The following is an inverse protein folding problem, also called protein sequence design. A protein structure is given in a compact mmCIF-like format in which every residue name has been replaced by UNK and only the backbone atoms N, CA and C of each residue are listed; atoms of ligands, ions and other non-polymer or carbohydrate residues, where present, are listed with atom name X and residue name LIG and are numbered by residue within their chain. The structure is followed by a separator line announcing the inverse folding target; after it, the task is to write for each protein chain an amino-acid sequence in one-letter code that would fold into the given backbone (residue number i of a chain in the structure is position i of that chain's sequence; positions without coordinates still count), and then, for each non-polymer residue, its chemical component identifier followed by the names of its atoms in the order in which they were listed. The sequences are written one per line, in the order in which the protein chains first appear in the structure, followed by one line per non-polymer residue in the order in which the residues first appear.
data_IF_146092735268
#
_entry.id   IF_146092735268
#
_cell.length_a   1.000
_cell.length_b   1.000
_cell.length_c   1.000
_cell.angle_alpha   90.00
_cell.angle_beta   90.00
_cell.angle_gamma   90.00
#
_symmetry.space_group_name_H-M   'P 1'
#
loop_
_entity.id
_entity.type
_entity.pdbx_description
1 polymer ?
#
# COMPACT_ATOMS: atom_id res chain seq x y z
N UNK A 1 80.48 -31.78 -36.78
CA UNK A 1 80.54 -33.54 -37.72
C UNK A 1 78.95 -34.47 -37.46
N UNK A 2 78.75 -34.97 -37.69
CA UNK A 2 77.97 -36.64 -38.11
C UNK A 2 77.64 -37.13 -36.61
N UNK A 3 76.50 -36.99 -36.23
CA UNK A 3 75.77 -38.92 -36.26
C UNK A 3 76.53 -39.37 -35.31
N UNK A 4 75.20 -40.62 -35.09
CA UNK A 4 74.56 -40.54 -33.82
C UNK A 4 74.15 -42.10 -33.27
N UNK A 5 72.76 -41.76 -32.76
CA UNK A 5 72.71 -43.48 -32.70
C UNK A 5 71.93 -43.83 -30.64
N UNK A 6 70.87 -44.40 -30.23
CA UNK A 6 70.76 -45.47 -29.41
C UNK A 6 70.78 -45.53 -28.10
N UNK A 7 69.94 -46.18 -27.40
CA UNK A 7 68.64 -46.49 -27.11
C UNK A 7 67.92 -46.73 -25.95
N UNK A 8 66.61 -46.64 -26.10
CA UNK A 8 65.13 -46.93 -25.23
C UNK A 8 65.74 -47.57 -23.98
N UNK A 9 65.36 -47.24 -22.67
CA UNK A 9 64.35 -48.32 -21.88
C UNK A 9 64.18 -47.07 -20.54
N UNK A 10 62.86 -47.19 -19.83
CA UNK A 10 62.57 -47.00 -18.51
C UNK A 10 62.98 -45.57 -17.69
N UNK A 11 61.94 -45.14 -17.56
CA UNK A 11 62.17 -44.46 -16.43
C UNK A 11 60.42 -44.15 -16.44
N UNK A 12 59.38 -45.36 -14.82
CA UNK A 12 58.59 -45.17 -14.33
C UNK A 12 57.53 -43.53 -13.80
N UNK A 13 57.21 -42.45 -14.71
CA UNK A 13 56.42 -41.64 -14.16
C UNK A 13 54.88 -41.44 -13.68
N UNK A 14 54.77 -41.72 -12.71
CA UNK A 14 53.34 -41.78 -11.50
C UNK A 14 52.31 -40.43 -12.48
N UNK A 15 51.18 -41.51 -12.67
CA UNK A 15 49.66 -40.96 -12.65
C UNK A 15 49.74 -39.71 -11.65
N UNK A 16 49.61 -38.38 -12.09
CA UNK A 16 48.59 -37.16 -11.21
C UNK A 16 47.57 -36.89 -12.28
N UNK A 17 46.31 -37.51 -11.71
CA UNK A 17 45.40 -37.04 -11.85
C UNK A 17 44.80 -35.99 -11.59
N UNK A 18 45.03 -34.41 -12.18
CA UNK A 18 44.82 -33.51 -12.44
C UNK A 18 42.83 -33.02 -12.45
N UNK A 19 41.95 -32.92 -11.71
CA UNK A 19 40.58 -32.62 -11.82
C UNK A 19 40.71 -31.69 -12.71
N UNK A 20 39.87 -31.76 -14.03
CA UNK A 20 39.27 -30.36 -14.74
C UNK A 20 38.21 -30.17 -13.99
N UNK A 21 38.10 -29.08 -13.26
CA UNK A 21 37.06 -28.17 -12.89
C UNK A 21 36.38 -27.96 -14.08
N UNK A 22 35.00 -28.08 -13.94
CA UNK A 22 34.49 -27.48 -15.14
C UNK A 22 34.15 -26.12 -14.80
N UNK A 23 34.30 -25.26 -15.60
CA UNK A 23 33.48 -23.78 -15.34
C UNK A 23 31.90 -24.29 -15.02
N UNK A 24 31.98 -23.69 -13.81
CA UNK A 24 30.52 -23.20 -13.14
C UNK A 24 30.08 -22.27 -14.04
N UNK A 25 28.86 -22.65 -14.98
CA UNK A 25 28.27 -21.96 -15.26
C UNK A 25 27.58 -20.90 -14.13
N UNK A 26 28.16 -19.76 -14.51
CA UNK A 26 27.61 -18.20 -13.29
C UNK A 26 26.24 -18.48 -13.74
N UNK A 27 25.64 -19.21 -12.42
CA UNK A 27 23.58 -18.40 -12.94
C UNK A 27 23.44 -17.70 -13.33
N UNK A 28 23.05 -16.99 -13.86
CA UNK A 28 22.71 -16.23 -14.55
C UNK A 28 21.57 -15.34 -13.46
N UNK A 29 22.03 -13.84 -13.35
CA UNK A 29 21.26 -13.27 -12.16
C UNK A 29 19.58 -13.90 -12.62
N UNK A 30 19.11 -14.33 -11.91
CA UNK A 30 17.40 -14.55 -11.91
C UNK A 30 16.84 -13.27 -12.36
N UNK A 31 16.55 -12.82 -13.41
CA UNK A 31 16.03 -11.72 -13.79
C UNK A 31 14.74 -11.55 -13.09
N UNK A 32 14.81 -10.53 -12.36
CA UNK A 32 14.31 -10.13 -10.93
C UNK A 32 12.99 -9.54 -11.73
N UNK A 33 11.87 -10.66 -11.38
CA UNK A 33 10.63 -11.05 -11.99
C UNK A 33 9.96 -9.81 -12.05
N UNK A 34 10.22 -9.37 -13.58
CA UNK A 34 9.84 -8.02 -14.24
C UNK A 34 8.80 -7.30 -13.68
N UNK A 35 9.18 -5.85 -13.18
CA UNK A 35 7.59 -5.26 -12.79
C UNK A 35 6.78 -5.08 -14.02
N UNK A 36 5.46 -5.63 -13.45
CA UNK A 36 4.49 -5.55 -14.02
C UNK A 36 4.44 -4.16 -14.45
N UNK A 37 3.94 -3.69 -15.34
CA UNK A 37 2.99 -2.07 -15.99
C UNK A 37 1.64 -2.59 -15.93
N UNK A 38 1.17 -1.44 -15.18
CA UNK A 38 -0.46 -1.44 -14.85
C UNK A 38 -1.02 -0.31 -15.56
N UNK A 39 -2.30 0.00 -15.89
CA UNK A 39 -2.64 0.77 -16.13
C UNK A 39 -3.37 1.91 -15.30
N UNK A 40 -3.27 3.20 -14.80
CA UNK A 40 -3.54 3.97 -14.04
C UNK A 40 -4.77 4.98 -14.81
N UNK A 41 -5.71 4.73 -13.96
CA UNK A 41 -6.78 5.36 -14.50
C UNK A 41 -7.11 6.90 -13.72
N UNK A 42 -7.16 7.88 -14.28
CA UNK A 42 -7.61 9.15 -13.66
C UNK A 42 -8.81 9.81 -13.25
N UNK A 43 -10.14 9.93 -12.54
CA UNK A 43 -11.16 10.13 -12.21
C UNK A 43 -11.38 11.30 -11.33
N UNK A 44 -9.93 11.76 -11.01
CA UNK A 44 -9.95 13.02 -10.41
C UNK A 44 -10.93 14.08 -10.96
N UNK A 45 -11.40 14.93 -10.20
CA UNK A 45 -12.26 16.28 -10.38
C UNK A 45 -11.85 17.21 -9.53
N UNK A 46 -12.17 18.54 -10.51
CA UNK A 46 -12.05 19.58 -9.37
C UNK A 46 -13.09 20.15 -8.20
N UNK A 47 -12.50 20.42 -7.21
CA UNK A 47 -13.49 20.72 -5.83
C UNK A 47 -13.07 21.73 -4.96
N UNK A 48 -13.87 22.49 -4.21
CA UNK A 48 -13.63 23.39 -3.54
C UNK A 48 -13.79 23.12 -1.87
N UNK A 49 -14.32 22.07 -1.58
CA UNK A 49 -14.16 22.20 -0.58
C UNK A 49 -12.96 21.00 -0.08
N UNK A 50 -11.81 21.39 0.98
CA UNK A 50 -11.14 20.39 1.03
C UNK A 50 -11.15 19.20 1.83
N UNK A 51 -12.37 18.89 2.49
CA UNK A 51 -12.80 17.75 3.13
C UNK A 51 -13.54 16.67 2.01
N UNK A 52 -13.92 17.08 0.74
CA UNK A 52 -14.75 16.11 -0.14
C UNK A 52 -13.46 15.19 -1.01
N UNK A 53 -13.23 13.63 -0.94
CA UNK A 53 -12.50 13.33 -1.48
C UNK A 53 -12.42 13.57 -3.46
N UNK A 54 -11.72 14.43 -4.17
CA UNK A 54 -12.06 14.50 -5.18
C UNK A 54 -10.43 13.89 -6.02
N UNK A 55 -10.23 13.53 -5.81
CA UNK A 55 -8.63 12.42 -6.41
C UNK A 55 -9.53 11.00 -6.23
N UNK A 56 -9.22 10.65 -7.33
CA UNK A 56 -9.59 9.08 -7.40
C UNK A 56 -8.43 8.72 -8.54
N UNK A 57 -7.56 7.34 -7.96
CA UNK A 57 -6.70 7.41 -9.09
C UNK A 57 -6.83 5.74 -9.12
N UNK A 58 -7.57 4.54 -10.22
CA UNK A 58 -7.74 3.46 -10.23
C UNK A 58 -6.11 3.00 -10.75
N UNK A 59 -6.60 1.63 -10.49
CA UNK A 59 -5.39 0.74 -10.93
C UNK A 59 -5.84 -0.73 -11.62
N UNK A 60 -5.41 -0.36 -12.62
CA UNK A 60 -5.94 -1.66 -13.41
C UNK A 60 -5.20 -3.20 -14.23
N UNK A 61 -5.03 -4.30 -14.35
CA UNK A 61 -4.46 -5.08 -14.70
C UNK A 61 -5.30 -6.39 -14.45
N UNK A 62 -5.52 -7.13 -15.08
CA UNK A 62 -5.77 -8.61 -15.40
C UNK A 62 -4.54 -9.78 -14.76
N UNK A 63 -3.06 -8.77 -15.18
CA UNK A 63 -2.11 -9.86 -14.63
C UNK A 63 -1.52 -10.02 -12.97
N UNK A 64 -2.18 -8.60 -12.47
CA UNK A 64 -1.57 -8.43 -10.91
C UNK A 64 -1.87 -9.42 -10.19
N UNK A 65 -1.25 -10.11 -9.21
CA UNK A 65 -1.44 -11.06 -8.03
C UNK A 65 -0.98 -10.29 -6.94
N UNK A 66 0.56 -9.75 -7.29
CA UNK A 66 1.48 -8.93 -5.91
C UNK A 66 1.19 -7.67 -6.14
N UNK A 67 1.57 -6.73 -5.29
CA UNK A 67 1.76 -5.51 -5.44
C UNK A 67 2.40 -4.73 -3.89
N UNK A 68 2.55 -3.53 -3.92
CA UNK A 68 3.25 -3.07 -2.32
C UNK A 68 2.86 -1.28 -2.48
N UNK A 69 2.01 -1.09 -1.23
CA UNK A 69 1.72 0.09 -1.15
C UNK A 69 2.84 0.35 -0.05
N UNK A 70 2.89 2.05 -0.21
CA UNK A 70 4.00 2.62 1.13
C UNK A 70 3.24 3.73 1.08
N UNK A 71 2.86 4.39 2.30
CA UNK A 71 2.88 5.28 2.97
C UNK A 71 4.11 5.68 3.45
N UNK A 72 4.36 6.95 2.88
CA UNK A 72 6.01 7.84 2.86
C UNK A 72 6.26 9.09 3.68
N UNK A 73 6.96 10.05 4.63
CA UNK A 73 6.75 10.93 5.33
C UNK A 73 6.62 12.43 3.32
N UNK A 74 5.61 13.37 3.39
CA UNK A 74 6.29 14.11 2.07
C UNK A 74 8.10 14.64 2.80
N UNK A 75 8.52 15.13 1.78
CA UNK A 75 9.74 15.65 1.28
C UNK A 75 10.44 16.65 2.23
N UNK A 76 9.55 17.53 2.94
CA UNK A 76 9.34 17.90 3.91
C UNK A 76 8.96 18.02 4.95
N UNK A 77 8.70 17.23 5.69
CA UNK A 77 8.76 16.27 7.03
C UNK A 77 9.61 17.02 8.06
N UNK A 78 10.63 17.18 8.17
CA UNK A 78 11.79 17.14 8.75
C UNK A 78 11.90 19.30 9.11
N UNK A 79 10.85 19.51 8.22
CA UNK A 79 10.80 21.16 8.75
C UNK A 79 9.48 21.79 9.15
N UNK A 80 8.89 20.76 9.40
CA UNK A 80 7.79 20.71 10.13
C UNK A 80 7.74 20.84 11.69
N UNK A 81 7.90 22.27 12.38
CA UNK A 81 7.79 22.27 13.50
C UNK A 81 6.34 22.24 14.60
N UNK A 82 5.24 22.37 13.95
CA UNK A 82 3.58 21.96 14.54
C UNK A 82 2.68 21.70 13.91
N UNK A 83 2.24 20.75 13.63
CA UNK A 83 1.53 19.68 12.47
C UNK A 83 0.16 20.71 12.91
N UNK A 84 -0.59 20.52 11.11
CA UNK A 84 -1.65 21.30 10.89
C UNK A 84 -2.70 19.94 10.68
N UNK A 85 -3.68 19.97 11.36
CA UNK A 85 -4.95 18.81 10.69
C UNK A 85 -6.41 19.20 10.96
N UNK A 86 -6.56 20.36 11.59
CA UNK A 86 -8.05 20.88 11.92
C UNK A 86 -8.41 20.82 10.41
N UNK A 87 -9.87 20.27 10.83
CA UNK A 87 -10.86 20.13 9.28
C UNK A 87 -10.69 21.47 9.09
N UNK A 88 -11.18 21.86 7.34
CA UNK A 88 -11.55 22.90 6.54
C UNK A 88 -12.56 23.08 6.03
N UNK A 89 -13.63 23.18 6.74
CA UNK A 89 -15.10 23.02 5.71
C UNK A 89 -15.75 24.00 4.98
N UNK A 90 -15.06 25.08 4.96
CA UNK A 90 -15.11 26.38 4.01
C UNK A 90 -15.22 25.56 2.61
N UNK A 91 -16.58 26.45 1.97
CA UNK A 91 -17.41 25.42 0.83
C UNK A 91 -17.64 24.39 0.70
N UNK A 92 -17.93 23.46 1.72
CA UNK A 92 -18.50 22.29 1.81
C UNK A 92 -19.90 22.06 1.92
N UNK A 93 -20.56 21.40 0.63
CA UNK A 93 -22.17 21.12 1.15
C UNK A 93 -21.86 19.45 1.34
N UNK A 94 -22.51 18.67 2.49
CA UNK A 94 -22.43 17.68 2.84
C UNK A 94 -24.03 17.21 3.47
N UNK A 95 -24.94 18.13 2.54
CA UNK A 95 -26.37 17.90 3.03
C UNK A 95 -26.91 16.69 2.09
N UNK A 96 -26.05 16.11 1.07
CA UNK A 96 -26.73 14.94 0.17
C UNK A 96 -26.07 13.47 0.99
N UNK A 97 -25.08 13.87 1.94
CA UNK A 97 -24.78 12.08 2.34
C UNK A 97 -25.66 11.26 3.19
N UNK A 98 -25.71 10.37 2.45
CA UNK A 98 -26.27 9.07 3.38
C UNK A 98 -25.77 9.04 4.68
N UNK A 99 -27.31 9.10 5.88
CA UNK A 99 -26.93 8.56 7.21
C UNK A 99 -27.99 7.58 7.93
N UNK A 100 -27.14 6.33 8.46
CA UNK A 100 -27.84 5.30 8.99
C UNK A 100 -27.21 5.65 10.42
N UNK A 101 -28.14 5.62 11.29
CA UNK A 101 -28.58 5.57 12.84
C UNK A 101 -27.45 4.27 13.16
N UNK A 102 -26.39 4.35 14.40
CA UNK A 102 -26.06 3.32 14.88
C UNK A 102 -25.54 3.71 16.30
N UNK A 103 -25.28 2.95 17.66
CA UNK A 103 -25.17 3.28 18.82
C UNK A 103 -23.42 3.44 18.78
N UNK A 104 -23.15 4.30 19.36
CA UNK A 104 -21.86 4.56 19.44
C UNK A 104 -21.11 3.41 20.46
N UNK A 105 -19.95 3.35 19.71
CA UNK A 105 -19.30 2.18 20.20
C UNK A 105 -17.60 2.41 20.60
N UNK A 106 -16.61 2.08 21.02
CA UNK A 106 -15.36 2.08 21.49
C UNK A 106 -14.90 0.36 21.97
N UNK A 107 -14.53 0.35 21.36
CA UNK A 107 -13.82 -1.22 22.02
C UNK A 107 -12.24 -1.81 21.32
N UNK A 108 -11.45 -2.18 22.40
CA UNK A 108 -10.36 -2.94 22.17
C UNK A 108 -10.30 -4.53 22.27
N UNK A 109 -9.92 -4.84 20.85
CA UNK A 109 -10.86 -6.52 21.03
C UNK A 109 -9.82 -7.29 20.69
N UNK A 110 -8.08 -6.75 20.59
CA UNK A 110 -7.31 -7.85 20.40
C UNK A 110 -5.98 -6.92 21.17
N UNK A 111 -5.09 -7.23 21.86
CA UNK A 111 -3.96 -6.54 21.99
C UNK A 111 -2.97 -7.02 22.56
N UNK A 112 -2.18 -6.60 22.57
CA UNK A 112 -0.09 -7.15 22.86
C UNK A 112 0.23 -6.22 23.00
N UNK A 113 1.57 -6.36 24.27
CA UNK A 113 2.17 -5.14 24.75
C UNK A 113 2.79 -3.94 23.50
N UNK A 114 2.74 -4.92 22.14
CA UNK A 114 3.73 -4.49 21.33
C UNK A 114 2.39 -3.72 20.54
N UNK A 115 1.35 -4.31 20.39
CA UNK A 115 -0.09 -3.83 18.85
C UNK A 115 -1.15 -4.06 20.09
N UNK A 116 -2.26 -3.51 19.32
CA UNK A 116 -3.28 -3.46 19.90
C UNK A 116 -4.55 -2.71 18.43
N UNK A 117 -5.57 -3.70 18.81
CA UNK A 117 -6.79 -3.20 17.44
C UNK A 117 -8.18 -2.51 18.07
N UNK A 118 -8.32 -1.03 17.73
CA UNK A 118 -9.55 -0.65 18.52
C UNK A 118 -10.77 -0.51 17.34
N UNK A 119 -11.75 -0.84 17.71
CA UNK A 119 -13.06 -1.04 16.94
C UNK A 119 -14.03 0.27 17.37
N UNK A 120 -14.56 0.94 16.53
CA UNK A 120 -15.21 2.28 16.76
C UNK A 120 -16.49 1.91 16.14
N UNK A 121 -17.45 2.31 16.56
CA UNK A 121 -19.02 3.03 16.11
C UNK A 121 -19.08 4.18 16.49
N UNK A 122 -19.53 4.91 15.73
CA UNK A 122 -20.42 6.48 15.30
C UNK A 122 -21.79 6.02 15.80
N UNK A 123 -22.33 7.28 15.98
CA UNK A 123 -23.72 7.52 16.08
C UNK A 123 -24.18 7.56 14.59
N UNK A 124 -23.79 8.24 13.55
CA UNK A 124 -24.34 7.84 11.81
C UNK A 124 -22.97 7.46 11.04
N UNK A 125 -23.37 6.71 10.41
CA UNK A 125 -22.20 6.10 9.29
C UNK A 125 -23.02 6.16 7.59
N UNK A 126 -22.57 6.50 6.53
CA UNK A 126 -22.94 6.96 5.42
C UNK A 126 -23.22 5.61 4.56
N UNK A 127 -23.23 4.34 5.21
CA UNK A 127 -23.97 3.35 4.53
C UNK A 127 -23.48 1.57 5.81
N UNK A 128 -24.66 1.05 5.59
CA UNK A 128 -24.55 0.35 6.84
C UNK A 128 -23.78 -0.42 6.80
N UNK A 129 -23.33 -1.25 8.04
CA UNK A 129 -22.10 -1.95 8.57
C UNK A 129 -22.57 -3.48 8.90
N UNK A 130 -22.21 -4.27 7.89
CA UNK A 130 -22.34 -6.03 8.77
C UNK A 130 -20.97 -6.33 8.18
N UNK A 131 -19.83 -5.52 7.89
CA UNK A 131 -18.35 -6.59 7.62
C UNK A 131 -17.60 -7.36 8.88
N UNK A 132 -18.01 -8.42 9.29
CA UNK A 132 -17.06 -8.93 10.57
C UNK A 132 -15.87 -8.58 10.48
N UNK A 133 -15.08 -8.14 11.36
CA UNK A 133 -13.38 -8.71 12.02
C UNK A 133 -13.38 -9.23 12.61
N UNK A 134 -12.60 -10.41 12.65
CA UNK A 134 -11.88 -11.66 13.25
C UNK A 134 -10.44 -11.55 13.35
N UNK A 135 -10.31 -12.14 14.77
CA UNK A 135 -8.62 -12.26 15.27
C UNK A 135 -9.00 -13.44 16.21
N UNK A 136 -7.97 -14.44 15.55
CA UNK A 136 -8.31 -15.73 15.75
C UNK A 136 -9.78 -16.60 16.09
N UNK A 137 -10.24 -16.83 17.22
CA UNK A 137 -11.55 -17.22 17.41
C UNK A 137 -12.60 -16.14 17.77
N UNK A 138 -12.14 -14.62 18.09
CA UNK A 138 -12.79 -13.67 18.17
C UNK A 138 -13.57 -13.13 16.82
N UNK A 139 -14.80 -12.62 17.12
CA UNK A 139 -15.30 -12.00 15.81
C UNK A 139 -16.02 -10.79 15.91
N UNK A 140 -16.02 -9.89 15.90
CA UNK A 140 -16.48 -8.16 16.32
C UNK A 140 -17.20 -8.14 14.95
N UNK A 141 -18.61 -7.35 14.90
CA UNK A 141 -19.23 -6.89 13.86
C UNK A 141 -19.49 -5.37 14.39
N UNK A 142 -20.33 -4.61 13.14
CA UNK A 142 -20.68 -3.50 13.54
C UNK A 142 -19.20 -1.96 13.84
N UNK A 143 -18.39 -2.52 13.18
CA UNK A 143 -17.90 -1.56 13.47
C UNK A 143 -17.24 -0.38 11.76
N UNK A 144 -17.60 0.76 12.24
CA UNK A 144 -16.96 1.65 10.87
C UNK A 144 -16.14 2.04 10.70
N UNK A 145 -14.80 1.40 11.96
CA UNK A 145 -13.64 1.94 11.56
C UNK A 145 -12.85 1.14 13.20
N UNK A 146 -11.73 0.96 12.23
CA UNK A 146 -10.68 0.37 12.98
C UNK A 146 -9.48 0.23 12.50
N UNK A 147 -8.45 0.76 13.94
CA UNK A 147 -7.55 1.23 14.57
C UNK A 147 -6.62 0.17 14.95
N UNK A 148 -5.42 0.00 14.08
CA UNK A 148 -4.01 -0.79 14.74
C UNK A 148 -3.26 0.42 15.27
N UNK A 149 -2.85 0.25 16.67
CA UNK A 149 -1.96 0.80 17.03
C UNK A 149 -1.00 0.38 17.76
N UNK A 150 0.52 0.54 17.80
CA UNK A 150 1.00 0.14 18.13
C UNK A 150 2.23 1.01 19.66
N UNK A 151 3.15 0.00 20.33
CA UNK A 151 3.93 1.15 21.07
C UNK A 151 5.16 1.27 20.85
N UNK A 152 5.74 2.64 20.70
CA UNK A 152 7.02 3.41 20.04
C UNK A 152 7.14 4.40 20.92
N UNK A 153 8.53 4.74 21.13
CA UNK A 153 9.07 5.25 21.78
C UNK A 153 8.01 5.96 23.56
N UNK A 154 7.73 4.57 24.07
CA UNK A 154 6.88 5.12 25.42
C UNK A 154 5.25 5.01 25.13
N UNK A 155 5.07 5.20 23.67
CA UNK A 155 4.04 5.94 23.11
C UNK A 155 3.12 5.04 22.61
N UNK A 156 1.56 5.52 22.66
CA UNK A 156 1.11 4.58 22.22
C UNK A 156 0.44 5.46 20.42
N UNK A 157 0.93 4.87 19.30
CA UNK A 157 1.25 5.24 18.11
C UNK A 157 -0.32 4.49 17.08
N UNK A 158 -0.89 5.15 16.56
CA UNK A 158 -1.85 4.50 15.82
C UNK A 158 -1.11 4.78 14.53
N UNK A 159 -1.08 3.49 13.21
CA UNK A 159 -0.42 3.59 12.14
C UNK A 159 -1.32 3.09 10.76
N UNK A 160 -2.41 2.65 11.40
CA UNK A 160 -3.16 2.20 10.09
C UNK A 160 -4.44 1.93 10.98
N UNK A 161 -5.83 2.35 9.91
CA UNK A 161 -6.80 2.77 10.06
C UNK A 161 -7.51 2.07 8.73
N UNK A 162 -8.84 1.29 9.14
CA UNK A 162 -9.96 0.86 8.02
C UNK A 162 -10.90 0.82 8.59
N UNK A 163 -11.62 0.84 7.63
CA UNK A 163 -13.45 1.27 7.59
C UNK A 163 -14.17 -0.28 6.62
N UNK A 164 -13.92 -0.91 7.72
CA UNK A 164 -15.25 -2.20 7.07
C UNK A 164 -16.08 -2.13 6.38
N UNK A 165 -16.94 -1.14 6.49
CA UNK A 165 -18.13 -1.13 5.66
C UNK A 165 -17.89 -0.38 3.99
N UNK A 166 -16.68 0.07 3.76
CA UNK A 166 -16.44 0.73 2.87
C UNK A 166 -15.14 0.03 1.89
N UNK A 167 -14.76 -0.51 3.21
CA UNK A 167 -12.93 -0.79 2.45
C UNK A 167 -11.91 -0.08 2.17
N UNK A 168 -11.99 0.98 2.52
CA UNK A 168 -11.02 2.33 3.13
C UNK A 168 -9.50 1.96 3.95
N UNK A 169 -8.53 2.51 3.65
CA UNK A 169 -7.87 2.50 4.61
C UNK A 169 -6.65 3.51 4.61
N UNK A 170 -6.22 3.88 5.86
CA UNK A 170 -5.46 5.14 5.52
C UNK A 170 -3.81 4.31 6.34
N UNK A 171 -2.80 5.11 6.13
CA UNK A 171 -1.68 4.41 6.76
C UNK A 171 -0.76 5.53 7.12
N UNK A 172 0.16 5.80 7.93
CA UNK A 172 1.01 6.86 8.15
C UNK A 172 2.49 5.98 8.63
N UNK A 173 3.81 6.92 8.53
CA UNK A 173 4.77 6.58 9.20
C UNK A 173 4.80 6.66 10.38
N UNK A 174 5.72 5.80 11.57
CA UNK A 174 5.46 6.77 12.73
C UNK A 174 6.23 8.61 12.96
N UNK A 175 5.96 9.20 14.02
CA UNK A 175 6.32 10.42 14.14
C UNK A 175 7.69 10.38 13.99
N UNK A 176 8.19 11.57 13.48
CA UNK A 176 9.55 11.54 13.94
C UNK A 176 10.20 12.61 14.85
N UNK A 177 11.24 12.86 15.31
CA UNK A 177 11.79 13.70 16.53
C UNK A 177 10.74 14.10 17.92
N UNK A 178 10.68 15.27 18.03
CA UNK A 178 9.48 15.03 19.13
C UNK A 178 8.04 15.53 19.11
N UNK A 179 7.99 15.43 17.63
CA UNK A 179 6.38 14.91 16.98
C UNK A 179 5.77 14.03 17.67
N UNK A 180 4.44 14.82 18.63
CA UNK A 180 3.63 14.22 19.46
C UNK A 180 2.27 13.29 18.34
N UNK A 181 2.51 13.57 16.71
CA UNK A 181 1.17 12.64 15.83
C UNK A 181 1.53 13.43 14.25
N UNK A 182 1.36 12.35 13.73
CA UNK A 182 0.88 12.51 12.25
C UNK A 182 -0.02 12.32 11.49
N UNK A 183 -1.20 13.16 10.48
CA UNK A 183 -2.27 13.24 10.25
C UNK A 183 -1.60 12.06 8.74
N UNK A 184 -2.89 11.24 8.51
CA UNK A 184 -3.49 10.47 7.42
C UNK A 184 -3.41 10.75 6.09
N UNK A 185 -4.01 11.68 6.22
CA UNK A 185 -4.26 12.55 4.49
C UNK A 185 -5.17 11.23 3.29
N UNK A 186 -4.12 10.89 2.57
CA UNK A 186 -5.11 10.23 1.71
C UNK A 186 -5.09 8.68 2.18
N UNK A 187 -6.47 7.96 1.18
CA UNK A 187 -7.14 6.94 1.17
C UNK A 187 -6.34 5.93 0.22
N UNK A 188 -6.56 4.38 0.49
CA UNK A 188 -6.42 3.63 -0.52
C UNK A 188 -7.30 2.07 -0.15
N UNK A 189 -7.64 1.47 -1.28
CA UNK A 189 -8.74 0.55 -1.33
C UNK A 189 -7.87 -0.74 -1.92
N UNK A 190 -7.77 -1.93 -1.52
CA UNK A 190 -7.37 -2.93 -1.97
C UNK A 190 -8.17 -4.18 -2.26
N UNK A 191 -8.18 -4.61 -3.58
CA UNK A 191 -9.67 -5.40 -4.00
C UNK A 191 -10.57 -5.17 -5.39
N UNK A 192 -11.49 -5.33 -5.63
CA UNK A 192 -12.43 -4.77 -6.61
C UNK A 192 -12.98 -3.89 -6.30
N UNK A 193 -12.68 -2.98 -6.80
CA UNK A 193 -12.68 -1.87 -6.78
C UNK A 193 -14.41 -1.39 -7.46
N UNK A 194 -15.29 -0.86 -6.76
CA UNK A 194 -16.77 -0.68 -7.70
C UNK A 194 -17.37 0.77 -7.03
N UNK A 195 -17.69 1.78 -8.30
CA UNK A 195 -18.09 2.66 -7.63
C UNK A 195 -20.10 3.05 -7.40
N UNK A 196 -20.15 2.78 -6.30
CA UNK A 196 -21.81 3.00 -5.57
C UNK A 196 -21.96 4.94 -5.48
N UNK A 197 -22.42 5.17 -4.43
CA UNK A 197 -22.01 7.01 -4.18
C UNK A 197 -20.48 7.32 -4.32
N UNK A 198 -19.96 6.41 -3.95
CA UNK A 198 -18.25 6.67 -3.43
C UNK A 198 -17.77 5.09 -4.23
N UNK A 199 -16.40 5.24 -4.43
CA UNK A 199 -15.55 3.92 -5.01
C UNK A 199 -15.54 3.39 -3.81
N UNK A 200 -15.73 2.05 -3.03
CA UNK A 200 -15.63 0.95 -2.39
C UNK A 200 -14.96 -0.17 -3.03
N UNK A 201 -14.95 -1.09 -2.09
CA UNK A 201 -14.55 -2.94 -1.94
C UNK A 201 -15.67 -3.45 -1.13
N UNK A 202 -15.93 -4.12 -1.87
CA UNK A 202 -17.06 -4.29 -1.10
C UNK A 202 -16.64 -6.48 -0.50
N UNK A 203 -16.59 -5.91 0.65
CA UNK A 203 -16.23 -6.53 1.56
C UNK A 203 -17.05 -7.71 2.38
N UNK A 204 -16.85 -9.18 2.94
CA UNK A 204 -17.57 -10.39 2.88
C UNK A 204 -16.57 -10.65 4.95
N UNK A 205 -15.90 -10.17 4.73
CA UNK A 205 -14.97 -10.97 6.59
C UNK A 205 -13.91 -9.94 6.21
N UNK A 206 -13.12 -9.41 7.35
CA UNK A 206 -11.49 -8.88 7.79
C UNK A 206 -11.11 -9.64 8.62
N UNK A 207 -9.62 -10.37 8.45
CA UNK A 207 -9.60 -11.31 9.47
C UNK A 207 -8.11 -11.18 9.52
N UNK A 208 -7.47 -10.88 11.05
CA UNK A 208 -6.10 -10.72 11.13
C UNK A 208 -6.02 -11.19 11.97
N UNK A 209 -4.14 -11.93 11.03
CA UNK A 209 -3.65 -12.86 12.06
C UNK A 209 -2.30 -11.94 12.69
N UNK A 210 -2.24 -12.22 13.92
CA UNK A 210 -1.25 -11.61 14.55
C UNK A 210 -0.17 -12.38 14.50
N UNK A 211 0.16 -13.49 14.00
CA UNK A 211 1.71 -14.03 13.62
C UNK A 211 2.19 -13.55 12.87
N UNK A 212 1.69 -13.62 11.70
CA UNK A 212 2.22 -13.10 10.22
C UNK A 212 1.69 -11.34 10.32
N UNK A 213 1.32 -10.49 11.31
CA UNK A 213 0.73 -9.14 11.59
C UNK A 213 -0.06 -8.90 9.45
N UNK A 214 -1.10 -9.64 9.40
CA UNK A 214 -1.39 -9.44 8.01
C UNK A 214 -3.23 -9.55 8.39
N UNK A 215 -3.63 -8.56 7.37
CA UNK A 215 -5.29 -8.68 6.82
C UNK A 215 -5.27 -9.93 5.71
N UNK A 216 -6.28 -10.52 6.04
CA UNK A 216 -6.74 -11.49 4.65
C UNK A 216 -8.14 -10.59 4.28
N UNK A 217 -8.80 -10.12 3.09
CA UNK A 217 -10.02 -9.49 3.03
C UNK A 217 -10.56 -10.08 2.17
N UNK A 218 -11.65 -10.91 2.56
CA UNK A 218 -12.62 -11.64 1.68
C UNK A 218 -13.98 -10.40 0.80
N UNK A 219 -13.40 -10.73 -0.64
CA UNK A 219 -14.74 -9.68 -1.32
C UNK A 219 -15.41 -10.39 -1.13
N UNK A 220 -16.76 -9.77 -1.31
CA UNK A 220 -18.44 -10.30 -1.72
C UNK A 220 -18.14 -11.01 -2.96
N UNK A 221 -17.67 -10.34 -3.90
CA UNK A 221 -17.16 -10.45 -5.67
C UNK A 221 -16.96 -12.45 -5.54
N UNK A 222 -16.65 -12.66 -4.42
CA UNK A 222 -15.48 -13.70 -4.64
C UNK A 222 -13.87 -13.22 -4.55
N UNK A 223 -13.09 -14.33 -4.17
CA UNK A 223 -11.31 -13.84 -4.20
C UNK A 223 -11.35 -13.13 -2.79
N UNK A 224 -9.74 -13.24 -2.61
CA UNK A 224 -9.17 -12.67 -1.21
C UNK A 224 -7.93 -11.34 -1.42
N UNK A 225 -7.67 -11.08 -1.25
CA UNK A 225 -6.49 -10.07 -0.65
C UNK A 225 -5.73 -10.35 0.39
N UNK A 226 -4.45 -10.54 0.36
CA UNK A 226 -3.76 -10.57 1.72
C UNK A 226 -3.14 -9.13 1.70
N UNK A 227 -3.31 -8.34 3.15
CA UNK A 227 -2.03 -7.24 3.27
C UNK A 227 -1.37 -7.76 4.21
N UNK A 228 0.05 -8.02 4.48
CA UNK A 228 1.24 -7.79 5.34
C UNK A 228 1.75 -6.82 5.74
N UNK A 229 1.67 -6.24 6.61
CA UNK A 229 2.84 -4.83 7.34
C UNK A 229 4.25 -5.66 7.24
N UNK A 230 4.96 -4.38 6.16
CA UNK A 230 6.10 -5.01 6.23
C UNK A 230 7.41 -3.61 7.68
N UNK A 231 7.57 -2.83 6.88
CA UNK A 231 8.85 -1.70 7.55
C UNK A 231 7.41 -0.84 8.61
N UNK A 232 7.71 -0.41 9.46
CA UNK A 232 7.10 0.25 10.12
C UNK A 232 7.90 1.35 10.70
N UNK A 233 8.79 2.81 10.36
CA UNK A 233 9.64 3.32 10.91
C UNK A 233 9.18 4.93 10.73
N UNK A 234 10.37 5.59 11.00
CA UNK A 234 10.04 7.07 10.65
C UNK A 234 10.02 7.32 9.34
N UNK A 235 10.38 6.93 8.09
CA UNK A 235 10.52 7.04 6.93
C UNK A 235 9.28 6.60 6.00
N UNK A 236 8.58 5.14 6.73
CA UNK A 236 7.53 4.69 5.77
C UNK A 236 6.87 3.46 6.80
N UNK A 237 5.78 3.43 6.05
CA UNK A 237 4.78 2.15 6.33
C UNK A 237 5.02 1.54 5.08
N UNK A 238 4.95 0.57 4.86
CA UNK A 238 5.04 -0.85 4.19
C UNK A 238 3.91 -1.64 4.44
N UNK A 239 3.46 -1.76 3.00
CA UNK A 239 2.14 -3.30 2.84
C UNK A 239 2.66 -3.64 1.50
N UNK A 240 2.68 -5.09 1.99
CA UNK A 240 2.72 -5.64 1.21
C UNK A 240 1.42 -6.76 0.74
N UNK A 241 0.79 -6.62 -0.63
CA UNK A 241 -0.19 -6.91 -1.04
C UNK A 241 -0.06 -8.28 -1.91
N UNK A 242 -0.51 -9.26 -1.59
CA UNK A 242 -0.79 -10.54 -2.34
C UNK A 242 -2.87 -10.20 -2.86
N UNK A 243 -3.41 -10.93 -4.10
CA UNK A 243 -4.63 -11.57 -4.28
C UNK A 243 -4.49 -12.77 -4.38
N UNK A 244 -5.79 -13.42 -4.23
CA UNK A 244 -5.80 -14.95 -4.69
C UNK A 244 -6.33 -15.23 -5.92
N UNK A 245 -6.65 -13.80 -7.01
CA UNK A 245 -6.98 -14.05 -8.60
C UNK A 245 -6.84 -12.64 -9.07
N UNK A 246 -7.53 -12.57 -10.09
CA UNK A 246 -7.60 -11.35 -10.86
C UNK A 246 -8.71 -10.70 -10.74
N UNK A 247 -8.96 -9.67 -10.88
CA UNK A 247 -9.84 -8.57 -9.88
C UNK A 247 -11.12 -9.00 -11.17
N UNK A 248 -12.54 -9.60 -10.51
CA UNK A 248 -13.67 -9.74 -11.20
C UNK A 248 -13.78 -8.36 -12.59
N UNK A 249 -14.83 -9.27 -13.73
CA UNK A 249 -14.64 -7.72 -14.82
C UNK A 249 -14.03 -7.02 -15.05
N UNK A 250 -12.73 -7.04 -14.71
CA UNK A 250 -11.72 -5.92 -15.28
C UNK A 250 -12.19 -5.23 -14.35
N UNK A 251 -12.91 -5.46 -13.31
CA UNK A 251 -12.43 -3.68 -11.83
C UNK A 251 -11.39 -3.69 -10.75
N UNK A 252 -10.60 -2.35 -11.10
CA UNK A 252 -9.61 -1.84 -10.18
C UNK A 252 -9.66 -3.05 -9.10
N UNK A 253 -7.93 -3.15 -9.10
CA UNK A 253 -7.39 -3.87 -8.01
C UNK A 253 -6.64 -3.27 -7.05
N UNK A 254 -6.90 -2.00 -7.08
CA UNK A 254 -6.66 -1.01 -6.36
C UNK A 254 -6.97 0.34 -6.41
N UNK A 255 -7.98 1.44 -5.60
CA UNK A 255 -7.91 2.55 -5.81
C UNK A 255 -7.07 3.31 -4.84
N UNK A 256 -6.86 4.75 -5.17
CA UNK A 256 -6.28 6.04 -3.95
C UNK A 256 -7.77 6.93 -4.21
N UNK A 257 -7.67 7.51 -3.38
CA UNK A 257 -8.48 8.94 -2.40
C UNK A 257 -7.73 9.69 -2.05
N UNK A 258 -7.99 10.80 -2.16
CA UNK A 258 -7.15 12.22 -1.82
C UNK A 258 -8.12 13.47 -2.12
N UNK A 259 -7.92 14.15 -1.33
CA UNK A 259 -8.20 15.85 -1.38
C UNK A 259 -7.60 16.80 -1.89
N UNK A 260 -8.13 17.26 -2.67
CA UNK A 260 -6.91 18.43 -3.24
C UNK A 260 -8.39 19.88 -3.75
N UNK A 261 -8.18 20.97 -3.31
CA UNK A 261 -8.58 21.86 -3.77
C UNK A 261 -7.70 22.78 -4.51
N UNK A 262 -6.76 23.13 -3.46
CA UNK A 262 -5.01 24.09 -4.25
C UNK A 262 -3.96 23.30 -3.57
N UNK A 263 -2.67 23.70 -4.50
CA UNK A 263 -1.62 23.10 -4.15
C UNK A 263 -1.12 23.66 -2.45
N UNK A 264 -1.72 24.85 -2.04
CA UNK A 264 -1.75 25.21 -0.38
C UNK A 264 -2.84 24.29 0.52
N UNK A 265 -3.73 23.87 0.03
CA UNK A 265 -4.93 23.15 0.26
C UNK A 265 -5.02 21.94 -0.19
N UNK A 266 -4.42 21.03 0.45
CA UNK A 266 -4.90 19.19 -0.37
C UNK A 266 -3.39 18.76 0.36
N UNK A 267 -4.26 16.99 0.10
CA UNK A 267 -3.57 15.79 0.89
C UNK A 267 -2.96 15.62 -0.10
N UNK A 268 -2.66 15.82 -1.33
CA UNK A 268 -2.28 15.56 -2.49
C UNK A 268 -2.86 16.39 -3.64
N UNK A 269 -1.39 16.72 -4.24
CA UNK A 269 -1.30 17.45 -5.34
C UNK A 269 -1.05 17.08 -6.99
N UNK A 270 0.35 16.33 -6.46
CA UNK A 270 1.17 15.81 -7.69
C UNK A 270 1.01 14.10 -7.82
N UNK A 271 0.89 13.73 -8.56
CA UNK A 271 1.62 12.30 -9.66
C UNK A 271 3.02 12.54 -10.06
N UNK A 272 3.74 11.36 -9.89
CA UNK A 272 4.77 11.16 -10.33
C UNK A 272 4.87 9.27 -10.47
N UNK A 273 5.26 9.16 -11.90
CA UNK A 273 4.98 7.61 -12.11
C UNK A 273 6.53 7.32 -13.33
N UNK A 274 6.55 5.89 -13.12
CA UNK A 274 7.91 5.60 -14.00
C UNK A 274 7.00 4.52 -15.11
N UNK A 275 7.32 4.33 -15.78
CA UNK A 275 6.84 3.20 -17.34
C UNK A 275 8.18 2.30 -17.39
N UNK A 276 7.74 1.08 -17.67
CA UNK A 276 8.37 -0.42 -17.86
C UNK A 276 9.64 -0.33 -18.59
N UNK A 277 9.92 0.97 -19.80
CA UNK A 277 11.42 1.26 -20.46
C UNK A 277 11.55 3.11 -20.55
N UNK A 278 11.02 3.46 -19.41
CA UNK A 278 10.96 5.20 -18.93
C UNK A 278 13.07 5.18 -18.74
N UNK A 279 13.13 5.93 -19.26
CA UNK A 279 14.54 6.80 -18.52
C UNK A 279 14.74 7.57 -17.69
N UNK A 280 13.42 8.22 -16.83
CA UNK A 280 13.28 8.73 -15.90
C UNK A 280 11.87 9.07 -15.58
N UNK A 281 11.66 9.16 -14.06
CA UNK A 281 10.28 9.72 -13.43
C UNK A 281 10.04 10.47 -14.58
N UNK A 282 8.42 10.74 -14.79
CA UNK A 282 7.41 11.76 -15.32
C UNK A 282 6.69 11.96 -14.31
N UNK A 283 6.52 13.33 -14.18
CA UNK A 283 5.65 13.99 -13.04
C UNK A 283 4.44 15.30 -13.67
N UNK A 284 3.24 15.16 -12.91
CA UNK A 284 2.13 16.16 -13.36
C UNK A 284 1.11 16.33 -12.04
N UNK A 285 0.36 17.72 -12.23
CA UNK A 285 -0.45 17.65 -11.51
C UNK A 285 -1.66 16.85 -11.30
N UNK A 286 -2.24 16.36 -10.16
CA UNK A 286 -3.24 15.35 -10.44
C UNK A 286 -4.39 15.72 -10.69
N UNK A 287 -4.84 16.84 -10.78
CA UNK A 287 -6.08 17.11 -11.36
C UNK A 287 -5.73 17.81 -12.62
N UNK A 288 -6.33 17.01 -14.03
CA UNK A 288 -5.79 17.05 -15.48
C UNK A 288 -4.55 16.00 -15.86
N UNK A 289 -4.13 15.42 -15.22
CA UNK A 289 -3.79 14.14 -15.39
C UNK A 289 -4.32 13.00 -16.19
N UNK A 290 -4.33 12.67 -18.03
CA UNK A 290 -5.04 11.50 -17.91
C UNK A 290 -4.88 10.05 -17.66
N UNK A 291 -3.90 9.95 -16.38
CA UNK A 291 -3.71 8.36 -16.27
C UNK A 291 -2.42 8.05 -16.85
N UNK A 292 -1.79 6.75 -16.88
CA UNK A 292 -0.44 6.70 -17.25
C UNK A 292 -0.54 5.10 -17.40
N UNK A 293 0.34 4.39 -18.13
CA UNK A 293 0.56 2.65 -17.81
C UNK A 293 2.11 2.99 -17.02
N UNK A 294 1.85 2.74 -15.76
CA UNK A 294 2.91 2.64 -14.97
C UNK A 294 3.49 1.19 -14.27
N UNK A 295 4.49 1.40 -14.06
CA UNK A 295 5.31 -0.06 -12.86
C UNK A 295 5.08 1.11 -11.53
N UNK A 296 5.29 2.12 -11.45
CA UNK A 296 5.66 2.66 -10.00
C UNK A 296 4.33 4.01 -10.46
N UNK A 297 4.40 4.57 -9.45
CA UNK A 297 3.48 5.73 -9.15
C UNK A 297 3.63 5.87 -7.58
N UNK A 298 3.97 7.16 -7.30
CA UNK A 298 3.89 8.11 -6.48
C UNK A 298 2.92 9.32 -6.46
N UNK A 299 1.58 9.49 -5.37
CA UNK A 299 0.89 10.73 -5.10
C UNK A 299 1.29 11.33 -3.90
N UNK A 300 1.62 12.73 -3.94
CA UNK A 300 2.21 13.57 -3.11
C UNK A 300 1.98 14.80 -3.15
N UNK A 301 3.08 15.83 -2.45
CA UNK A 301 3.29 17.09 -2.33
C UNK A 301 4.63 17.58 -2.42
N UNK A 302 5.03 18.78 -2.67
CA UNK A 302 6.30 18.73 -2.80
C UNK A 302 6.21 20.45 -1.96
N UNK A 303 4.59 21.08 -2.13
CA UNK A 303 4.74 21.97 -0.79
C UNK A 303 4.30 21.90 0.12
N UNK A 304 4.11 22.11 1.08
CA UNK A 304 3.49 22.64 2.61
C UNK A 304 1.67 22.74 2.06
N UNK A 305 1.11 21.76 2.98
CA UNK A 305 -0.49 22.29 2.88
C UNK A 305 -0.84 22.59 4.40
N UNK A 306 -1.65 23.52 4.43
CA UNK A 306 -2.77 24.02 5.54
C UNK A 306 -3.46 23.01 5.83
N UNK A 307 -4.15 21.79 5.25
CA UNK A 307 -4.77 20.49 4.97
C UNK A 307 -4.30 19.35 5.37
N UNK A 308 -3.74 18.76 6.54
CA UNK A 308 -3.31 17.52 6.57
C UNK A 308 -1.65 18.12 6.70
N UNK A 309 -1.13 19.28 7.04
CA UNK A 309 0.64 19.54 6.57
C UNK A 309 1.15 17.95 6.67
N UNK A 310 1.21 17.23 7.80
CA UNK A 310 1.95 15.90 8.14
C UNK A 310 1.37 14.59 7.18
N UNK A 311 0.71 15.09 6.60
CA UNK A 311 0.07 13.71 5.39
C UNK A 311 0.90 13.14 4.84
N UNK A 312 0.96 11.61 5.15
CA UNK A 312 1.99 11.07 4.54
C UNK A 312 1.52 11.17 2.59
N UNK A 313 3.08 10.99 1.69
CA UNK A 313 2.35 10.52 0.44
C UNK A 313 2.50 9.26 0.60
N UNK A 314 1.68 8.49 -0.64
CA UNK A 314 1.62 7.28 -1.54
C UNK A 314 1.65 7.00 -2.54
N UNK A 315 2.99 5.77 -2.70
CA UNK A 315 3.23 4.94 -3.43
C UNK A 315 3.19 3.27 -3.86
N UNK A 316 2.62 3.22 -4.91
CA UNK A 316 2.04 1.84 -5.35
C UNK A 316 2.80 1.02 -6.58
N UNK A 317 3.76 -0.19 -6.24
CA UNK A 317 4.48 -0.39 -7.12
C UNK A 317 4.79 -1.60 -7.11
N UNK A 318 5.55 -2.20 -7.46
CA UNK A 318 6.25 -3.74 -7.18
C UNK A 318 4.98 -4.75 -7.61
N UNK A 319 4.51 -4.25 -8.61
CA UNK A 319 3.25 -5.29 -9.30
C UNK A 319 4.30 -6.08 -10.21
N UNK A 320 3.41 -7.51 -9.99
CA UNK A 320 4.07 -8.71 -10.79
C UNK A 320 2.80 -9.53 -10.28
N UNK A 321 2.80 -10.22 -11.46
CA UNK A 321 1.99 -11.58 -12.43
C UNK A 321 1.74 -12.64 -11.32
N UNK A 322 2.34 -13.21 -10.58
CA UNK A 322 3.22 -14.61 -9.75
C UNK A 322 1.98 -14.14 -8.76
N UNK A 323 1.05 -15.59 -8.69
CA UNK A 323 0.30 -15.78 -6.96
C UNK A 323 1.68 -16.15 -5.96
N UNK A 324 0.92 -16.02 -4.70
CA UNK A 324 2.60 -16.54 -3.88
C UNK A 324 2.21 -18.29 -4.21
N UNK A 325 2.84 -18.70 -4.35
CA UNK A 325 3.27 -20.08 -4.27
C UNK A 325 3.21 -20.69 -2.72
N UNK A 326 1.69 -21.65 -2.35
CA UNK A 326 1.69 -22.00 -1.20
C UNK A 326 3.20 -22.73 -0.93
N UNK A 327 3.66 -22.62 -0.08
CA UNK A 327 5.23 -23.48 0.38
C UNK A 327 3.94 -24.46 0.95
N UNK A 328 3.72 -25.05 0.53
CA UNK A 328 3.55 -26.77 1.67
C UNK A 328 4.21 -27.25 2.80
#
# INVERSE_FOLDING_TARGET
MSTPLLDRRRLLLAASSLPFARPSFAQQPQEAEEDLQVRIENRSTPELCAEKDNIELDFVSPQVRRMRVQAVHPSYIGMIGSDRWAPDWTSCDLSHDSKFAADARRLTFWETPEFWLVGYTFPSFWRPNDVPVRVGDRVEKGFHLVQLWMTYRERAEEILVFYPPDGYWRARPLPFEDMRWTAYGSSFLIGPVEVQERPIVALKEIVFDPQTRSFTLRFRRGGEAKLRLGSIDQDRIVLDVSYSDAMPDGLPFASLRSMYTTQSMSDAALVAWRTKRGIGWQEAPVIGFPGAPATEIWLGRHMPSRHNLSAPDMVFGKFQSTAATAVK
#
